data_IF_466843617282
#
_entry.id   IF_466843617282
#
_cell.length_a   1.000
_cell.length_b   1.000
_cell.length_c   1.000
_cell.angle_alpha   90.00
_cell.angle_beta   90.00
_cell.angle_gamma   90.00
#
_symmetry.space_group_name_H-M   'P 1'
#
loop_
_entity.id
_entity.type
_entity.pdbx_description
1 polymer ?
#
# COMPACT_ATOMS: atom_id res chain seq x y z
N UNK A 1 -6.91 -0.32 -6.52
CA UNK A 1 -7.15 0.71 -5.42
C UNK A 1 -7.94 1.44 -5.65
N UNK A 2 -8.04 2.23 -6.63
CA UNK A 2 -9.04 3.22 -6.33
C UNK A 2 -10.76 3.08 -5.75
N UNK A 3 -11.01 1.75 -6.31
CA UNK A 3 -12.49 1.75 -5.51
C UNK A 3 -12.33 1.98 -4.51
N UNK A 4 -11.88 1.06 -3.93
CA UNK A 4 -11.18 1.20 -2.17
C UNK A 4 -11.43 2.51 -1.39
N UNK A 5 -10.43 3.29 -2.05
CA UNK A 5 -10.11 4.62 -1.78
C UNK A 5 -11.19 5.57 -2.15
N UNK A 6 -12.49 5.01 -2.58
CA UNK A 6 -13.65 5.68 -3.18
C UNK A 6 -14.79 5.74 -2.09
N UNK A 7 -14.86 4.16 -1.43
CA UNK A 7 -15.87 3.40 -0.92
C UNK A 7 -15.74 3.75 0.93
N UNK A 8 -14.58 3.66 1.06
CA UNK A 8 -13.80 3.66 2.56
C UNK A 8 -13.68 5.16 2.95
N UNK A 9 -14.46 5.38 3.69
CA UNK A 9 -14.23 6.47 4.61
C UNK A 9 -13.21 6.89 5.85
N UNK A 10 -12.18 6.20 5.48
CA UNK A 10 -10.66 6.41 6.33
C UNK A 10 -9.84 7.25 6.80
N UNK A 11 -9.21 8.04 7.15
CA UNK A 11 -8.01 8.99 6.78
C UNK A 11 -7.06 8.03 6.53
N UNK A 12 -6.66 7.25 6.33
CA UNK A 12 -5.00 6.37 5.94
C UNK A 12 -5.83 5.01 5.49
N UNK A 13 -5.08 4.34 4.97
CA UNK A 13 -5.37 3.21 3.43
C UNK A 13 -3.76 2.51 4.14
N UNK A 14 -3.91 1.31 4.57
CA UNK A 14 -2.53 0.76 4.20
C UNK A 14 -2.92 -0.45 3.41
N UNK A 15 -1.76 -1.01 2.77
CA UNK A 15 -2.17 -2.18 1.79
C UNK A 15 -0.08 -2.86 1.99
N UNK A 16 -0.17 -3.86 0.99
CA UNK A 16 1.30 -4.75 0.80
C UNK A 16 1.19 -5.39 -0.37
N UNK A 17 2.52 -5.81 -1.07
CA UNK A 17 2.79 -6.60 -1.54
C UNK A 17 4.46 -6.86 -1.33
N UNK A 18 4.41 -8.18 -1.94
CA UNK A 18 5.81 -8.76 -1.67
C UNK A 18 7.01 -7.99 -2.21
N UNK A 19 8.13 -7.88 -1.88
CA UNK A 19 9.37 -7.27 -2.67
C UNK A 19 9.66 -7.73 -4.05
N UNK A 20 9.05 -9.04 -4.33
CA UNK A 20 9.21 -9.24 -5.93
C UNK A 20 8.04 -9.09 -6.87
N UNK A 21 7.47 -8.30 -6.19
CA UNK A 21 6.29 -8.19 -7.30
C UNK A 21 5.95 -6.42 -7.74
N UNK A 22 6.89 -6.37 -8.28
CA UNK A 22 7.76 -5.07 -8.70
C UNK A 22 5.92 -4.48 -9.58
N UNK A 23 5.31 -5.12 -10.22
CA UNK A 23 4.27 -4.56 -11.05
C UNK A 23 3.50 -3.72 -9.71
N UNK A 24 3.26 -4.71 -8.88
CA UNK A 24 2.10 -3.79 -7.49
C UNK A 24 2.87 -2.71 -6.88
N UNK A 25 4.19 -3.15 -6.66
CA UNK A 25 4.58 -1.78 -6.30
C UNK A 25 4.93 -0.43 -7.31
N UNK A 26 4.28 -0.58 -8.58
CA UNK A 26 4.49 0.61 -9.67
C UNK A 26 3.25 0.87 -8.88
N UNK A 27 1.43 0.03 -8.87
CA UNK A 27 0.36 0.55 -9.16
C UNK A 27 0.49 1.04 -7.65
N UNK A 28 1.45 1.06 -6.27
CA UNK A 28 1.15 1.62 -5.44
C UNK A 28 1.32 3.34 -5.69
N UNK A 29 2.81 3.53 -6.18
CA UNK A 29 3.65 4.56 -6.52
C UNK A 29 2.57 5.23 -7.66
N UNK A 30 2.27 4.78 -8.46
CA UNK A 30 1.14 5.74 -9.63
C UNK A 30 -0.12 5.85 -8.82
N UNK A 31 -0.68 5.45 -7.48
CA UNK A 31 -1.48 5.83 -7.16
C UNK A 31 -1.57 6.52 -5.31
N UNK A 32 -0.04 7.61 -5.52
CA UNK A 32 0.38 8.02 -4.37
C UNK A 32 0.37 7.30 -3.01
N UNK A 33 0.64 6.42 -2.96
CA UNK A 33 1.16 5.45 -1.56
C UNK A 33 2.48 5.11 -2.08
N UNK A 34 3.00 5.66 -0.09
CA UNK A 34 4.36 5.93 -0.31
C UNK A 34 4.73 4.53 0.73
N UNK A 35 5.96 3.90 0.30
CA UNK A 35 6.65 3.03 1.40
C UNK A 35 6.67 3.21 2.85
N UNK A 36 5.90 2.47 3.24
CA UNK A 36 5.72 2.38 5.24
C UNK A 36 6.50 1.65 6.27
N UNK A 37 7.34 0.54 5.41
CA UNK A 37 8.39 -0.63 6.19
C UNK A 37 7.77 -1.73 5.46
N UNK A 38 8.12 -2.46 6.00
CA UNK A 38 8.02 -4.38 5.50
C UNK A 38 7.79 -5.09 6.83
N UNK A 39 7.15 -6.27 6.34
CA UNK A 39 7.23 -7.14 6.93
C UNK A 39 8.01 -8.40 6.90
N UNK A 40 8.77 -8.93 7.59
CA UNK A 40 9.19 -10.30 7.29
C UNK A 40 9.02 -11.43 7.70
N UNK A 41 9.64 -12.16 7.57
CA UNK A 41 9.26 -14.04 8.09
C UNK A 41 7.36 -14.65 7.59
N UNK A 42 6.89 -13.96 6.19
CA UNK A 42 5.75 -13.95 6.21
C UNK A 42 5.83 -15.25 4.85
N UNK A 43 6.79 -14.75 3.64
CA UNK A 43 7.35 -15.95 2.23
C UNK A 43 8.94 -15.92 2.36
N UNK A 44 9.45 -17.05 2.69
CA UNK A 44 11.04 -16.86 2.46
C UNK A 44 12.04 -16.25 1.42
N UNK A 45 12.85 -15.39 1.68
CA UNK A 45 13.32 -14.27 0.88
C UNK A 45 12.74 -13.15 0.42
N UNK A 46 11.19 -13.00 0.37
CA UNK A 46 10.41 -12.64 0.15
C UNK A 46 9.67 -11.50 0.97
N UNK A 47 10.17 -10.60 1.79
CA UNK A 47 9.45 -9.77 2.90
C UNK A 47 8.29 -8.54 2.04
N UNK A 48 6.98 -8.72 2.61
CA UNK A 48 5.98 -8.09 2.21
C UNK A 48 6.20 -6.70 2.72
N UNK A 49 6.33 -5.57 1.64
CA UNK A 49 6.33 -4.21 1.73
C UNK A 49 4.99 -3.43 1.62
N UNK A 50 5.29 -3.02 2.83
CA UNK A 50 3.92 -2.14 3.30
C UNK A 50 3.91 -0.45 2.64
N UNK A 51 2.53 -0.33 2.01
CA UNK A 51 2.18 0.83 1.69
C UNK A 51 1.36 1.86 2.44
N UNK A 52 1.41 3.04 2.49
CA UNK A 52 0.58 3.71 3.49
C UNK A 52 -0.13 5.36 1.87
N UNK A 53 -0.98 5.37 2.36
CA UNK A 53 -1.47 6.98 1.73
C UNK A 53 -2.54 7.21 2.75
N UNK A 54 -2.79 8.65 3.00
CA UNK A 54 -3.13 9.40 3.79
C UNK A 54 -4.32 9.97 2.97
N UNK A 55 -5.64 10.13 3.55
CA UNK A 55 -6.39 10.63 3.26
C UNK A 55 -6.83 12.27 3.67
N UNK A 56 -6.86 13.34 3.15
CA UNK A 56 -7.40 14.59 3.72
C UNK A 56 -9.14 14.67 3.76
N UNK A 57 -9.36 14.01 4.67
CA UNK A 57 -10.34 14.29 4.43
C UNK A 57 -10.80 16.05 5.45
N UNK A 58 -10.47 16.82 4.44
CA UNK A 58 -11.72 18.26 4.41
C UNK A 58 -13.21 17.70 4.15
N UNK A 59 -13.95 17.95 4.87
CA UNK A 59 -15.61 17.93 4.78
C UNK A 59 -15.40 19.54 5.52
#
# INVERSE_FOLDING_TARGET
>A
MKHVENIFSADKIFSSTNKSNEKMQQVFYSLNYINSGYIDNLDDGDPEIIFFKKFNNFQ
#
